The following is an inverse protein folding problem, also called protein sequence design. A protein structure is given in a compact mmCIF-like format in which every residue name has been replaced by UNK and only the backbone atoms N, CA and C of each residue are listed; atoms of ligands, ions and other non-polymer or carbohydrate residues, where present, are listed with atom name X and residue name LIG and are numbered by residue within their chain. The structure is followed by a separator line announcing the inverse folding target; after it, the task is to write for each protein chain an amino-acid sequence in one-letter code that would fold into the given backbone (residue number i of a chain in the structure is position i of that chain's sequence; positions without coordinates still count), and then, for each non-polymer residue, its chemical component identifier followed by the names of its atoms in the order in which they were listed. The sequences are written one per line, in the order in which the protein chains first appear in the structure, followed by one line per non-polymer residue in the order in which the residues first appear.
data_IF_845345167697
#
_entry.id   IF_845345167697
#
_cell.length_a   1.000
_cell.length_b   1.000
_cell.length_c   1.000
_cell.angle_alpha   90.00
_cell.angle_beta   90.00
_cell.angle_gamma   90.00
#
_symmetry.space_group_name_H-M   'P 1'
#
loop_
_entity.id
_entity.type
_entity.pdbx_description
1 polymer ?
#
# COMPACT_ATOMS: atom_id res chain seq x y z
N UNK A 1 14.48 62.60 -22.84
CA UNK A 1 15.27 61.16 -22.59
C UNK A 1 14.04 60.38 -21.18
N UNK A 2 13.21 59.87 -21.66
CA UNK A 2 12.16 59.49 -20.99
C UNK A 2 13.38 57.81 -19.97
N UNK A 3 12.89 57.74 -18.79
CA UNK A 3 13.19 56.72 -18.24
C UNK A 3 12.52 55.26 -18.69
N UNK A 4 12.96 54.61 -18.61
CA UNK A 4 12.51 53.05 -18.97
C UNK A 4 11.15 52.89 -17.75
N UNK A 5 10.21 52.49 -17.63
CA UNK A 5 9.29 52.00 -16.39
C UNK A 5 9.71 51.01 -15.74
N UNK A 6 10.26 50.36 -16.65
CA UNK A 6 11.04 49.25 -16.22
C UNK A 6 11.79 49.20 -14.82
N UNK A 7 12.60 50.34 -14.95
CA UNK A 7 13.81 50.96 -13.95
C UNK A 7 13.23 51.47 -12.56
N UNK A 8 11.99 52.23 -12.80
CA UNK A 8 11.17 52.46 -11.53
C UNK A 8 10.17 51.38 -11.03
N UNK A 9 10.05 50.31 -11.63
CA UNK A 9 9.46 49.28 -11.02
C UNK A 9 10.46 48.68 -10.26
N UNK A 10 11.93 48.39 -10.62
CA UNK A 10 12.98 47.55 -10.28
C UNK A 10 13.56 48.06 -9.01
N UNK A 11 13.93 49.49 -9.28
CA UNK A 11 13.92 50.47 -7.90
C UNK A 11 12.90 50.23 -6.42
N UNK A 12 11.69 50.08 -6.89
CA UNK A 12 10.58 50.09 -6.24
C UNK A 12 10.63 48.40 -5.33
N UNK A 13 11.72 47.55 -5.76
CA UNK A 13 11.96 46.42 -5.26
C UNK A 13 13.44 45.98 -4.35
N UNK A 14 14.05 46.99 -4.39
CA UNK A 14 15.17 47.45 -3.61
C UNK A 14 14.84 47.37 -1.70
N UNK A 15 14.24 46.90 -1.71
CA UNK A 15 13.56 46.46 0.17
C UNK A 15 14.35 45.38 0.23
N UNK A 16 15.33 44.93 1.42
CA UNK A 16 15.45 43.52 1.81
C UNK A 16 14.04 42.63 1.66
N UNK A 17 14.10 41.93 0.33
CA UNK A 17 13.43 40.47 -0.30
C UNK A 17 13.66 39.30 0.80
N UNK A 18 12.89 39.69 1.88
CA UNK A 18 12.18 38.39 2.92
C UNK A 18 10.92 38.52 1.76
N UNK A 19 10.62 37.60 0.43
CA UNK A 19 9.48 37.33 0.31
C UNK A 19 9.38 36.52 1.39
N UNK A 20 8.40 36.90 2.26
CA UNK A 20 7.26 36.62 3.44
C UNK A 20 6.51 35.65 2.12
N UNK A 21 7.08 34.05 2.02
CA UNK A 21 6.16 33.00 1.75
C UNK A 21 4.79 33.11 2.35
N UNK A 22 3.88 33.84 1.85
CA UNK A 22 2.56 33.62 2.91
C UNK A 22 2.63 32.36 3.24
N UNK A 23 2.70 31.77 4.57
CA UNK A 23 2.96 30.95 5.61
C UNK A 23 1.60 30.34 5.46
N UNK A 24 0.27 30.85 5.56
CA UNK A 24 -0.86 30.62 5.28
C UNK A 24 -1.23 29.58 3.96
N UNK A 25 -0.71 30.73 3.10
CA UNK A 25 -0.95 29.92 1.80
C UNK A 25 0.04 28.40 1.73
N UNK A 26 0.99 28.38 1.82
CA UNK A 26 2.00 27.26 1.87
C UNK A 26 1.28 26.54 2.90
N UNK A 27 1.15 26.49 4.04
CA UNK A 27 0.25 25.27 4.44
C UNK A 27 -1.35 25.08 4.08
N UNK A 28 -1.61 25.93 3.57
CA UNK A 28 -2.93 25.51 2.59
C UNK A 28 -2.82 24.50 1.55
N UNK A 29 -1.57 24.82 1.02
CA UNK A 29 -1.20 24.10 -0.41
C UNK A 29 -0.35 22.73 0.04
N UNK A 30 0.43 22.80 1.38
CA UNK A 30 0.75 21.25 2.24
C UNK A 30 -0.80 20.42 2.59
N UNK A 31 -1.94 21.24 3.14
CA UNK A 31 -3.44 20.44 3.72
C UNK A 31 -3.68 19.84 2.37
N UNK A 32 -3.77 20.63 1.28
CA UNK A 32 -5.15 19.83 0.46
C UNK A 32 -3.62 18.75 -0.91
N UNK A 33 -2.80 18.92 -0.66
CA UNK A 33 -1.84 18.08 -0.81
C UNK A 33 -2.26 16.46 0.00
N UNK A 34 -1.96 16.84 1.39
CA UNK A 34 -2.03 15.79 2.35
C UNK A 34 -3.66 15.03 1.92
N UNK A 35 -4.82 15.97 1.86
CA UNK A 35 -5.96 15.72 1.46
C UNK A 35 -6.48 14.79 -0.21
N UNK A 36 -5.29 15.06 -0.79
CA UNK A 36 -5.24 14.23 -2.18
C UNK A 36 -5.08 13.10 -1.86
N UNK A 37 -3.80 13.11 -1.28
CA UNK A 37 -2.94 12.13 -1.08
C UNK A 37 -3.77 11.11 -0.16
N UNK A 38 -4.52 11.35 0.79
CA UNK A 38 -5.28 10.55 1.82
C UNK A 38 -6.34 10.01 1.05
N UNK A 39 -6.95 10.81 0.15
CA UNK A 39 -8.17 10.05 -0.77
C UNK A 39 -7.90 9.23 -2.08
N UNK A 40 -6.41 9.29 -2.47
CA UNK A 40 -5.88 8.25 -2.59
C UNK A 40 -5.42 6.83 -2.49
N UNK A 41 -4.93 7.27 -1.26
CA UNK A 41 -4.86 5.75 0.06
C UNK A 41 -6.01 5.19 0.31
N UNK A 42 -6.70 5.92 0.65
CA UNK A 42 -8.54 5.57 1.06
C UNK A 42 -9.03 4.54 -0.18
N UNK A 43 -9.11 5.11 -1.56
CA UNK A 43 -9.05 4.35 -2.42
C UNK A 43 -8.90 3.10 -2.96
N UNK A 44 -7.35 3.13 -2.59
CA UNK A 44 -6.29 2.40 -2.81
C UNK A 44 -7.38 0.77 -1.78
N UNK A 45 -7.28 1.52 -0.49
CA UNK A 45 -7.36 0.18 0.65
C UNK A 45 -8.89 -0.26 0.68
N UNK A 46 -10.33 0.80 0.21
CA UNK A 46 -11.15 0.56 -0.25
C UNK A 46 -11.34 -1.02 -1.27
N UNK A 47 -10.82 -0.63 -2.57
CA UNK A 47 -10.52 -1.48 -3.35
C UNK A 47 -9.74 -2.83 -2.86
N UNK A 48 -8.97 -2.58 -2.20
CA UNK A 48 -8.12 -4.26 -1.85
C UNK A 48 -8.86 -4.78 -0.86
N UNK A 49 -9.41 -3.89 -0.05
CA UNK A 49 -10.45 -4.71 1.03
C UNK A 49 -11.32 -5.45 0.22
N UNK A 50 -11.99 -4.50 -0.90
CA UNK A 50 -12.93 -5.80 -1.60
C UNK A 50 -12.90 -6.65 -2.26
N UNK A 51 -11.88 -6.26 -3.16
CA UNK A 51 -11.39 -7.89 -4.01
C UNK A 51 -11.10 -8.78 -2.74
N UNK A 52 -10.52 -8.59 -1.24
CA UNK A 52 -10.12 -9.98 -0.71
C UNK A 52 -11.13 -10.14 0.01
N UNK A 53 -12.32 -9.44 0.40
CA UNK A 53 -13.97 -9.87 0.68
C UNK A 53 -14.67 -10.71 -0.64
N UNK A 54 -14.55 -10.67 -1.99
CA UNK A 54 -14.98 -10.90 -2.73
C UNK A 54 -14.15 -12.50 -3.10
N UNK A 55 -13.36 -12.08 -2.81
CA UNK A 55 -12.04 -13.37 -3.22
C UNK A 55 -12.67 -14.79 -1.80
N UNK A 56 -12.50 -14.40 -1.08
CA UNK A 56 -12.66 -15.05 0.42
C UNK A 56 -13.86 -16.13 0.09
N UNK A 57 -15.33 -15.60 -0.39
CA UNK A 57 -16.42 -16.69 -1.01
C UNK A 57 -16.26 -17.59 -1.78
N UNK A 58 -15.03 -17.54 -2.97
CA UNK A 58 -14.77 -18.06 -4.38
C UNK A 58 -13.54 -18.94 -3.80
N UNK A 59 -13.18 -18.83 -2.89
CA UNK A 59 -12.10 -19.90 -1.85
C UNK A 59 -13.15 -20.79 -1.11
N UNK A 60 -14.11 -20.23 -0.25
CA UNK A 60 -14.73 -20.96 -0.12
C UNK A 60 -16.03 -22.06 -0.83
N UNK A 61 -16.43 -21.72 -1.75
CA UNK A 61 -16.53 -22.12 -2.73
C UNK A 61 -16.04 -22.77 -3.34
N UNK A 62 -14.87 -23.52 -3.54
CA UNK A 62 -13.84 -23.98 -3.92
C UNK A 62 -13.37 -25.39 -3.17
N UNK A 63 -13.75 -25.01 -1.56
CA UNK A 63 -13.40 -25.74 -0.88
C UNK A 63 -14.64 -26.89 -0.87
N UNK A 64 -15.80 -26.12 -0.62
CA UNK A 64 -16.78 -26.82 -0.59
C UNK A 64 -17.37 -27.64 -2.22
N UNK A 65 -16.73 -27.48 -3.21
CA UNK A 65 -16.95 -27.75 -4.39
C UNK A 65 -16.19 -29.01 -4.41
N UNK A 66 -14.83 -29.07 -3.91
CA UNK A 66 -13.81 -30.37 -3.96
C UNK A 66 -14.28 -31.62 -3.50
N UNK A 67 -15.52 -31.44 -2.35
CA UNK A 67 -15.86 -31.94 -1.86
C UNK A 67 -17.26 -32.77 -2.50
N UNK A 68 -18.01 -32.66 -3.74
CA UNK A 68 -19.28 -32.60 -4.19
C UNK A 68 -18.91 -33.68 -4.99
N UNK A 69 -17.79 -34.23 -5.87
CA UNK A 69 -17.48 -35.10 -6.78
C UNK A 69 -16.95 -36.35 -6.21
N UNK A 70 -17.26 -36.65 -4.83
CA UNK A 70 -16.31 -37.48 -4.37
C UNK A 70 -14.89 -37.12 -4.05
N UNK A 71 -14.49 -36.23 -4.77
CA UNK A 71 -13.01 -35.43 -4.67
C UNK A 71 -12.75 -35.54 -3.19
N UNK A 72 -10.74 -35.46 -3.14
CA UNK A 72 -10.72 -35.84 -1.75
C UNK A 72 -10.73 -34.04 -1.32
N UNK A 73 -11.07 -34.18 0.46
CA UNK A 73 -11.07 -32.71 0.74
C UNK A 73 -9.77 -32.28 1.03
N UNK A 74 -10.06 -30.73 0.16
CA UNK A 74 -9.35 -30.18 -0.30
C UNK A 74 -9.40 -29.09 1.27
N UNK A 75 -9.08 -29.15 2.00
CA UNK A 75 -9.66 -28.12 3.36
C UNK A 75 -8.46 -27.02 3.61
N UNK A 76 -7.40 -27.17 2.80
CA UNK A 76 -6.61 -25.98 2.35
C UNK A 76 -7.03 -24.80 1.62
N UNK A 77 -7.96 -24.79 0.89
CA UNK A 77 -8.48 -23.69 0.38
C UNK A 77 -9.50 -22.63 1.35
N UNK A 78 -9.67 -23.20 2.91
CA UNK A 78 -9.93 -22.66 4.13
C UNK A 78 -9.09 -21.59 4.41
N UNK A 79 -7.55 -21.91 4.07
CA UNK A 79 -6.35 -21.53 4.38
C UNK A 79 -6.01 -19.70 3.73
N UNK A 80 -6.65 -20.04 2.60
CA UNK A 80 -6.89 -19.03 1.76
C UNK A 80 -7.92 -18.04 2.00
N UNK A 81 -8.87 -18.38 2.52
CA UNK A 81 -10.09 -17.53 2.56
C UNK A 81 -9.38 -17.28 4.08
N UNK A 82 -8.98 -18.03 5.16
CA UNK A 82 -8.75 -17.39 6.21
C UNK A 82 -7.07 -16.11 5.68
N UNK A 83 -6.76 -16.18 4.72
CA UNK A 83 -5.76 -15.32 4.54
C UNK A 83 -5.53 -13.88 4.07
N UNK A 84 -7.02 -14.29 3.10
CA UNK A 84 -7.78 -13.13 2.72
C UNK A 84 -7.99 -12.09 4.06
N UNK A 85 -9.29 -12.65 4.90
CA UNK A 85 -9.82 -12.06 6.05
C UNK A 85 -8.30 -11.92 6.75
N UNK A 86 -7.49 -12.01 6.67
CA UNK A 86 -6.28 -11.71 7.57
C UNK A 86 -6.09 -10.35 6.67
N UNK A 87 -5.86 -10.28 5.62
CA UNK A 87 -5.04 -9.11 4.77
C UNK A 87 -6.76 -8.17 5.28
N UNK A 88 -7.86 -8.20 5.04
CA UNK A 88 -8.53 -7.27 5.11
C UNK A 88 -8.78 -6.93 6.72
N UNK A 89 -8.74 -7.38 7.20
CA UNK A 89 -8.31 -7.57 9.02
C UNK A 89 -7.42 -6.66 9.31
N UNK A 90 -6.34 -6.76 8.57
CA UNK A 90 -4.97 -5.95 8.89
C UNK A 90 -5.22 -4.85 8.51
N UNK A 91 -5.69 -4.31 7.53
CA UNK A 91 -6.01 -3.06 6.96
C UNK A 91 -6.81 -2.37 7.91
N UNK A 92 -7.83 -2.45 8.22
CA UNK A 92 -8.95 -2.31 9.04
C UNK A 92 -8.42 -1.78 10.35
N UNK A 93 -7.42 -3.02 10.88
CA UNK A 93 -7.15 -2.90 12.73
C UNK A 93 -6.03 -1.45 12.40
N UNK A 94 -4.86 -1.73 11.51
CA UNK A 94 -4.07 -0.55 11.41
C UNK A 94 -4.79 0.28 11.22
N UNK A 95 -6.00 0.94 10.51
CA UNK A 95 -6.48 2.23 10.47
C UNK A 95 -7.05 2.47 11.65
N UNK A 96 -7.84 1.73 12.25
CA UNK A 96 -8.33 1.92 13.32
C UNK A 96 -7.38 2.26 14.61
N UNK A 97 -6.28 1.79 14.59
CA UNK A 97 -5.17 1.73 15.69
C UNK A 97 -4.51 3.01 15.26
N UNK A 98 -4.25 3.67 13.86
CA UNK A 98 -3.53 5.14 13.74
C UNK A 98 -4.38 5.87 13.78
N UNK A 99 -5.58 6.08 13.75
CA UNK A 99 -7.08 6.81 13.82
C UNK A 99 -7.18 7.34 15.47
N UNK A 100 -6.71 6.53 16.48
CA UNK A 100 -6.82 6.76 18.07
C UNK A 100 -5.35 7.58 17.99
N UNK A 101 -4.51 6.93 18.06
CA UNK A 101 -2.99 7.21 18.47
C UNK A 101 -2.93 9.08 17.96
N UNK A 102 -3.72 9.39 16.77
CA UNK A 102 -3.55 10.80 16.42
C UNK A 102 -4.53 11.78 16.64
N UNK A 103 -4.85 11.56 18.08
CA UNK A 103 -5.61 12.47 18.53
C UNK A 103 -4.83 13.17 19.49
N UNK A 104 -4.41 14.24 19.60
CA UNK A 104 -4.44 15.20 20.91
C UNK A 104 -4.21 16.59 20.19
N UNK A 105 -5.44 17.46 21.08
CA UNK A 105 -5.43 19.15 21.45
C UNK A 105 -5.38 20.44 21.09
N UNK A 106 -3.94 20.16 20.11
CA UNK A 106 -3.36 21.64 19.50
C UNK A 106 -3.08 22.03 18.08
N UNK A 107 -3.52 22.56 17.39
CA UNK A 107 -3.95 23.12 16.29
C UNK A 107 -3.10 22.91 14.97
N UNK A 108 -1.70 23.42 15.11
CA UNK A 108 -0.85 23.75 13.69
C UNK A 108 0.16 23.11 14.10
N UNK A 109 1.13 22.96 14.80
CA UNK A 109 2.06 22.24 15.00
C UNK A 109 1.90 20.47 14.45
N UNK A 110 1.04 20.37 15.30
CA UNK A 110 0.26 18.77 15.57
C UNK A 110 -0.05 18.40 14.05
N UNK A 111 -0.28 19.33 12.97
CA UNK A 111 -0.77 18.75 11.98
C UNK A 111 0.30 18.48 11.35
N UNK A 112 1.73 19.16 11.04
CA UNK A 112 2.64 18.79 10.79
C UNK A 112 3.52 17.16 10.93
N UNK A 113 3.47 17.54 11.93
CA UNK A 113 3.92 16.24 12.76
C UNK A 113 3.01 14.83 12.81
N UNK A 114 1.59 15.28 12.98
CA UNK A 114 1.04 14.08 12.25
C UNK A 114 0.86 13.90 10.61
N UNK A 115 1.36 14.49 10.09
CA UNK A 115 1.15 14.34 8.57
C UNK A 115 2.68 13.30 8.12
N UNK A 116 3.58 13.63 8.65
CA UNK A 116 5.01 12.75 9.17
C UNK A 116 4.85 11.64 9.43
N UNK A 117 4.02 11.66 10.55
CA UNK A 117 3.67 10.05 11.24
C UNK A 117 2.86 9.21 10.12
N UNK A 118 1.75 9.91 9.64
CA UNK A 118 0.86 9.20 8.81
C UNK A 118 1.70 8.36 7.88
N UNK A 119 2.40 8.97 7.13
CA UNK A 119 3.80 9.03 6.21
C UNK A 119 4.52 8.09 6.51
N UNK A 120 5.16 8.39 7.41
CA UNK A 120 6.22 6.94 7.92
C UNK A 120 5.55 5.61 8.28
N UNK A 121 4.34 5.67 8.31
CA UNK A 121 3.50 4.76 8.86
C UNK A 121 3.39 4.24 7.70
N UNK A 122 2.75 4.64 6.41
CA UNK A 122 2.43 4.20 4.74
C UNK A 122 3.75 3.82 4.45
N UNK A 123 5.12 4.43 4.66
CA UNK A 123 6.34 3.86 4.14
C UNK A 123 6.79 2.72 5.10
N UNK A 124 6.55 2.35 6.26
CA UNK A 124 6.14 1.22 7.05
C UNK A 124 5.52 -0.28 6.35
N UNK A 125 4.11 0.27 6.10
CA UNK A 125 3.80 -0.58 5.50
C UNK A 125 3.97 -1.32 3.99
N UNK A 126 4.37 -0.77 3.32
CA UNK A 126 4.56 -0.63 1.71
C UNK A 126 6.28 -1.09 2.11
N UNK A 127 7.08 -0.82 2.99
CA UNK A 127 8.45 -1.49 2.57
C UNK A 127 8.00 -3.04 3.25
N UNK A 128 7.53 -3.11 4.11
CA UNK A 128 7.42 -4.61 5.23
C UNK A 128 5.80 -5.34 4.12
N UNK A 129 5.54 -4.89 2.88
CA UNK A 129 4.19 -5.34 2.15
C UNK A 129 4.27 -7.03 2.12
N UNK A 130 5.78 -7.65 1.81
CA UNK A 130 6.67 -9.00 1.58
C UNK A 130 5.81 -9.96 3.11
N UNK A 131 5.53 -9.77 3.89
CA UNK A 131 5.59 -9.71 5.85
C UNK A 131 4.08 -10.01 5.40
N UNK A 132 3.49 -8.97 5.54
CA UNK A 132 1.88 -8.98 5.99
C UNK A 132 1.03 -9.00 5.05
N UNK A 133 1.11 -8.58 4.13
CA UNK A 133 0.46 -8.94 2.65
C UNK A 133 0.76 -9.84 1.90
N UNK A 134 2.01 -10.58 1.31
CA UNK A 134 2.01 -11.22 0.25
C UNK A 134 2.23 -12.87 0.95
N UNK A 135 2.76 -12.62 2.16
CA UNK A 135 3.45 -14.02 2.80
C UNK A 135 2.20 -14.77 2.85
N UNK A 136 0.98 -14.45 4.05
CA UNK A 136 -0.03 -14.88 4.15
C UNK A 136 -0.94 -16.22 3.34
N UNK A 137 -0.95 -14.82 2.00
CA UNK A 137 -1.77 -15.85 0.75
C UNK A 137 -0.45 -16.96 0.49
N UNK A 138 0.57 -16.52 -0.06
CA UNK A 138 1.81 -16.95 -0.48
C UNK A 138 1.84 -18.52 0.45
N UNK A 139 1.69 -18.72 1.75
CA UNK A 139 1.66 -19.73 2.42
C UNK A 139 0.53 -20.37 2.41
N UNK A 140 -0.86 -19.89 2.30
CA UNK A 140 -1.89 -20.41 1.93
C UNK A 140 -1.89 -21.17 0.72
N UNK A 141 -1.52 -20.74 -0.40
CA UNK A 141 -1.40 -21.34 -1.94
C UNK A 141 -0.67 -22.25 -1.88
N UNK A 142 0.80 -22.20 -1.31
CA UNK A 142 1.75 -22.94 -1.38
C UNK A 142 1.01 -24.41 -0.41
N UNK A 143 0.51 -24.11 0.77
CA UNK A 143 -0.30 -25.41 1.12
C UNK A 143 -1.26 -25.98 -0.19
N UNK A 144 -2.22 -25.57 -0.54
CA UNK A 144 -3.19 -25.99 -1.52
C UNK A 144 -2.30 -26.37 -2.80
N UNK A 145 -1.09 -25.98 -3.12
CA UNK A 145 -0.41 -26.63 -4.69
C UNK A 145 0.24 -28.07 -3.57
N UNK A 146 1.24 -27.97 -2.30
CA UNK A 146 1.39 -29.07 -2.00
C UNK A 146 0.41 -30.52 -1.96
N UNK A 147 -0.97 -30.04 -1.24
CA UNK A 147 -1.68 -30.95 -0.62
C UNK A 147 -2.26 -31.42 -2.36
N UNK A 148 -2.57 -30.75 -3.72
CA UNK A 148 -2.63 -30.85 -4.95
C UNK A 148 -1.69 -32.13 -5.44
N UNK A 149 -0.69 -31.59 -5.16
CA UNK A 149 0.78 -32.65 -5.69
C UNK A 149 0.59 -34.06 -4.88
N UNK A 150 0.41 -34.04 -3.54
CA UNK A 150 0.50 -34.76 -2.93
C UNK A 150 -0.86 -36.23 -3.71
N UNK A 151 -1.91 -35.26 -3.68
CA UNK A 151 -2.97 -36.26 -4.17
C UNK A 151 -2.92 -36.57 -5.51
N UNK A 152 -2.66 -36.18 -6.53
CA UNK A 152 -2.74 -36.18 -7.95
C UNK A 152 -1.09 -37.36 -8.11
N UNK A 153 -0.11 -37.36 -7.44
CA UNK A 153 0.85 -37.93 -7.71
C UNK A 153 0.74 -39.52 -7.17
N UNK A 154 -0.64 -39.77 -6.34
CA UNK A 154 -0.79 -41.15 -5.97
C UNK A 154 -1.90 -41.97 -7.18
N UNK A 155 -2.40 -41.11 -8.25
CA UNK A 155 -3.00 -41.52 -9.49
C UNK A 155 -2.80 -41.41 -10.68
N UNK A 156 -1.43 -41.42 -10.96
CA UNK A 156 -0.70 -41.04 -12.20
C UNK A 156 -0.28 -42.74 -12.33
N UNK A 157 -0.99 -43.11 -14.38
CA UNK A 157 -0.64 -44.00 -14.39
C UNK A 157 -0.15 -43.85 -16.12
N UNK A 158 0.45 -42.80 -16.52
CA UNK A 158 1.03 -42.53 -17.66
C UNK A 158 2.68 -41.53 -17.10
N UNK A 159 3.55 -41.46 -18.04
CA UNK A 159 4.73 -40.57 -17.88
C UNK A 159 3.83 -39.50 -18.35
N UNK A 160 2.61 -39.01 -19.46
CA UNK A 160 2.30 -38.32 -19.68
C UNK A 160 1.47 -37.26 -18.88
N UNK A 161 0.93 -37.71 -18.20
CA UNK A 161 0.11 -36.98 -16.91
C UNK A 161 0.87 -36.87 -16.27
N UNK A 162 1.96 -37.05 -15.97
CA UNK A 162 3.23 -36.75 -14.85
C UNK A 162 3.13 -35.48 -15.85
N UNK A 163 3.67 -35.04 -17.01
CA UNK A 163 4.52 -34.45 -17.43
C UNK A 163 3.50 -32.79 -17.36
N UNK A 164 1.61 -33.34 -17.80
CA UNK A 164 0.78 -32.14 -17.91
C UNK A 164 0.79 -32.01 -16.20
N UNK A 165 0.78 -32.75 -15.51
CA UNK A 165 0.62 -32.10 -13.87
C UNK A 165 1.95 -30.83 -13.64
N UNK A 166 3.11 -31.53 -13.86
CA UNK A 166 4.19 -30.73 -13.60
C UNK A 166 3.75 -29.28 -14.18
N UNK A 167 3.83 -29.33 -15.62
CA UNK A 167 3.44 -27.99 -16.74
C UNK A 167 2.45 -27.14 -15.99
N UNK A 168 1.34 -28.20 -15.59
CA UNK A 168 0.30 -26.50 -14.76
C UNK A 168 1.04 -25.91 -13.76
N UNK A 169 1.23 -26.98 -12.66
CA UNK A 169 1.84 -26.40 -11.45
C UNK A 169 3.01 -25.33 -11.63
N UNK A 170 4.50 -25.77 -12.74
CA UNK A 170 4.97 -24.92 -12.86
C UNK A 170 4.21 -23.45 -13.81
N UNK A 171 3.72 -23.59 -14.36
CA UNK A 171 2.55 -22.21 -14.78
C UNK A 171 2.44 -21.50 -13.84
N UNK A 172 1.04 -22.36 -13.09
CA UNK A 172 0.18 -21.39 -11.69
C UNK A 172 1.48 -21.03 -10.85
N UNK A 173 2.63 -21.56 -10.74
CA UNK A 173 3.61 -20.91 -9.84
C UNK A 173 3.90 -19.83 -10.40
N UNK A 174 4.52 -19.61 -11.77
CA UNK A 174 4.94 -18.61 -12.24
C UNK A 174 3.92 -17.52 -12.35
N UNK A 175 3.06 -17.94 -12.40
CA UNK A 175 2.13 -16.62 -12.76
C UNK A 175 1.49 -15.84 -10.90
N UNK A 176 1.89 -16.83 -10.26
CA UNK A 176 1.90 -16.08 -8.40
C UNK A 176 3.12 -15.55 -8.38
N UNK A 177 4.42 -16.06 -8.64
CA UNK A 177 5.09 -15.22 -8.37
C UNK A 177 5.64 -13.76 -9.82
N UNK A 178 5.06 -14.52 -10.48
CA UNK A 178 5.26 -12.69 -11.45
C UNK A 178 3.91 -11.91 -10.95
N UNK A 179 2.81 -12.14 -10.38
CA UNK A 179 1.51 -11.45 -9.47
C UNK A 179 2.30 -10.81 -8.37
N UNK A 180 2.94 -11.65 -7.79
CA UNK A 180 3.26 -10.85 -6.73
C UNK A 180 4.74 -10.32 -6.79
N UNK A 181 5.56 -10.43 -7.61
CA UNK A 181 6.64 -9.67 -7.79
C UNK A 181 6.30 -8.60 -8.32
N UNK A 182 5.57 -8.54 -9.36
CA UNK A 182 4.77 -6.96 -10.22
C UNK A 182 3.83 -6.62 -8.74
N UNK A 183 3.41 -6.77 -7.76
CA UNK A 183 2.52 -6.24 -7.18
C UNK A 183 3.62 -5.15 -6.09
N UNK A 184 4.61 -6.65 -5.43
CA UNK A 184 6.04 -6.15 -4.76
C UNK A 184 6.55 -4.62 -5.28
N UNK A 185 7.09 -4.63 -6.34
CA UNK A 185 7.37 -3.61 -7.14
C UNK A 185 6.64 -1.89 -7.50
N UNK A 186 5.64 -2.27 -7.74
CA UNK A 186 4.84 -1.57 -7.89
C UNK A 186 4.79 -0.58 -6.18
N UNK A 187 3.99 -1.00 -5.52
CA UNK A 187 4.52 -0.88 -3.66
C UNK A 187 5.90 0.18 -3.40
N UNK A 188 6.87 -1.08 -4.08
CA UNK A 188 8.29 -0.37 -3.76
C UNK A 188 8.79 0.89 -4.32
N UNK A 189 8.65 1.17 -5.83
CA UNK A 189 8.82 2.33 -6.64
C UNK A 189 8.00 3.39 -5.97
N UNK A 190 6.80 3.36 -5.20
CA UNK A 190 5.44 4.37 -4.76
C UNK A 190 6.32 4.66 -3.92
N UNK A 191 6.71 4.16 -2.87
CA UNK A 191 7.53 4.62 -1.61
C UNK A 191 9.06 5.38 -2.06
N UNK A 192 9.45 4.86 -3.30
CA UNK A 192 10.60 5.48 -3.83
C UNK A 192 10.59 7.17 -4.43
N UNK A 193 9.12 7.41 -4.93
CA UNK A 193 8.73 7.85 -5.86
C UNK A 193 8.28 8.86 -5.55
N UNK A 194 7.09 8.47 -4.45
CA UNK A 194 6.34 9.34 -3.41
C UNK A 194 5.94 9.37 -2.37
N UNK A 195 6.25 8.59 -1.99
CA UNK A 195 6.20 8.95 -0.15
C UNK A 195 7.81 9.49 0.70
N UNK A 196 9.05 8.47 -0.05
CA UNK A 196 9.93 9.49 0.70
C UNK A 196 10.65 10.54 0.19
N UNK A 197 10.20 11.40 -0.90
CA UNK A 197 10.27 12.63 -1.32
C UNK A 197 9.42 13.90 -0.79
N UNK A 198 7.98 13.31 -0.27
CA UNK A 198 6.90 13.88 0.29
C UNK A 198 7.48 13.78 2.14
N UNK A 199 8.08 12.96 2.46
CA UNK A 199 8.48 12.81 3.56
C UNK A 199 9.06 14.04 3.85
N UNK A 200 10.83 14.16 3.14
CA UNK A 200 11.59 15.13 3.38
C UNK A 200 11.18 16.81 3.22
N UNK A 201 9.79 16.60 2.09
CA UNK A 201 9.35 18.23 2.10
C UNK A 201 8.76 18.55 2.91
N UNK A 202 8.15 17.96 4.00
CA UNK A 202 7.56 17.75 5.48
C UNK A 202 8.29 18.21 6.66
N UNK A 203 9.72 17.49 6.40
CA UNK A 203 10.33 17.52 7.43
C UNK A 203 11.15 18.72 7.17
N UNK A 204 11.29 19.10 5.92
CA UNK A 204 12.39 20.80 5.43
C UNK A 204 10.91 21.79 5.85
N UNK A 205 10.16 21.66 5.77
CA UNK A 205 8.71 22.67 6.18
C UNK A 205 8.60 22.79 7.80
N UNK A 206 8.78 21.50 8.49
CA UNK A 206 8.39 21.45 9.40
C UNK A 206 9.77 22.37 10.51
N UNK A 207 11.04 22.12 10.16
CA UNK A 207 12.39 22.55 10.30
C UNK A 207 12.09 24.32 10.05
N UNK A 208 12.14 24.45 8.47
CA UNK A 208 11.97 26.02 8.40
C UNK A 208 10.79 27.12 9.08
N UNK A 209 9.59 26.27 9.61
CA UNK A 209 8.84 27.07 10.60
C UNK A 209 9.12 27.34 11.76
N UNK A 210 10.12 25.78 12.39
CA UNK A 210 10.23 26.23 13.92
C UNK A 210 11.42 26.85 13.97
N UNK A 211 12.25 27.15 12.82
CA UNK A 211 13.75 28.18 12.65
C UNK A 211 13.48 29.35 12.58
N UNK A 212 12.17 29.66 12.17
CA UNK A 212 12.12 31.35 12.45
C UNK A 212 10.84 32.21 13.37
N UNK A 213 11.12 30.69 14.36
CA UNK A 213 10.45 31.26 15.82
C UNK A 213 11.41 31.70 16.67
N UNK A 214 12.66 31.72 16.48
CA UNK A 214 13.82 31.79 17.57
C UNK A 214 14.55 33.39 16.78
#
# INVERSE_FOLDING_TARGET
MTRDPLQEIWKKEDGPSTVKIDKEWLLNLVRKKQRDFNHAVLRRDILEIGIFLLCAPIFVYYGIASTKDGGPHVWTWYLVTVACLWNAGFFVANRIWWKKKTNPTDPATSFLDRSVSEIENQIWLLKNILWWYLLPPGIAFLCVYLQRMIQESGAVESAEQLWAIRWDFAFSYLVIVLVFGILYYINQRYVRTELEPRKTELLELRENLIGEEF
#
